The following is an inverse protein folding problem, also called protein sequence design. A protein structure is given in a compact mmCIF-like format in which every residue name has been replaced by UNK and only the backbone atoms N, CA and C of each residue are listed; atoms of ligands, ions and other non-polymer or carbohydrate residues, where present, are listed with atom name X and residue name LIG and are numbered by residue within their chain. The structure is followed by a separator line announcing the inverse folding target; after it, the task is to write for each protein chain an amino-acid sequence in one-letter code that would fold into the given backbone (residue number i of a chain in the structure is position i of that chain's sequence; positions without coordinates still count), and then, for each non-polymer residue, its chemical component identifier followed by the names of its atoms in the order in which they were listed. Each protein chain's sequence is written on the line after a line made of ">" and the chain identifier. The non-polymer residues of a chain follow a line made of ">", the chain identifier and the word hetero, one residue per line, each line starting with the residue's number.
data_IF_627813529087
#
_entry.id   IF_627813529087
#
_cell.length_a   1.000
_cell.length_b   1.000
_cell.length_c   1.000
_cell.angle_alpha   90.00
_cell.angle_beta   90.00
_cell.angle_gamma   90.00
#
_symmetry.space_group_name_H-M   'P 1'
#
loop_
_entity.id
_entity.type
_entity.pdbx_description
1 polymer ?
#
# COMPACT_ATOMS: atom_id res chain seq x y z
N UNK A 1 -9.40 -20.81 -15.65
CA UNK A 1 -9.00 -19.75 -14.68
C UNK A 1 -7.17 -20.66 -14.46
N UNK A 2 -6.50 -19.99 -15.43
CA UNK A 2 -4.99 -20.32 -15.12
C UNK A 2 -4.49 -20.30 -13.65
N UNK A 3 -3.81 -21.50 -13.47
CA UNK A 3 -3.09 -21.94 -12.45
C UNK A 3 -2.26 -20.84 -11.57
N UNK A 4 -1.21 -20.74 -12.56
CA UNK A 4 -0.52 -19.27 -12.28
C UNK A 4 -1.19 -17.99 -12.08
N UNK A 5 -2.18 -17.44 -12.35
CA UNK A 5 -3.02 -16.06 -12.10
C UNK A 5 -3.43 -16.34 -11.37
N UNK A 6 -4.19 -17.62 -10.85
CA UNK A 6 -4.39 -18.07 -9.66
C UNK A 6 -3.64 -17.20 -8.18
N UNK A 7 -2.29 -18.10 -8.41
CA UNK A 7 -1.45 -18.03 -7.22
C UNK A 7 -0.96 -16.97 -7.20
N UNK A 8 -0.95 -16.33 -8.37
CA UNK A 8 0.09 -14.45 -8.21
C UNK A 8 -1.12 -13.91 -7.61
N UNK A 9 -2.37 -13.96 -8.27
CA UNK A 9 -3.75 -12.93 -7.26
C UNK A 9 -3.80 -13.08 -5.69
N UNK A 10 -4.10 -14.40 -5.17
CA UNK A 10 -3.90 -14.87 -3.83
C UNK A 10 -2.31 -14.42 -3.30
N UNK A 11 -1.37 -14.74 -3.84
CA UNK A 11 -0.18 -14.04 -3.33
C UNK A 11 0.16 -12.83 -2.91
N UNK A 12 -0.29 -12.16 -3.91
CA UNK A 12 -0.52 -10.35 -3.35
C UNK A 12 -1.47 -10.09 -2.94
N UNK A 13 -2.64 -10.20 -2.80
CA UNK A 13 -3.54 -9.89 -1.56
C UNK A 13 -3.13 -10.25 -0.21
N UNK A 14 -2.38 -11.09 -0.26
CA UNK A 14 -1.91 -11.78 1.18
C UNK A 14 -1.13 -10.65 2.01
N UNK A 15 -0.10 -10.52 0.73
CA UNK A 15 1.36 -9.70 0.78
C UNK A 15 0.26 -7.91 1.54
N UNK A 16 -0.65 -7.75 0.54
CA UNK A 16 -1.70 -6.58 0.93
C UNK A 16 -2.30 -6.88 2.40
N UNK A 17 -2.56 -7.70 2.50
CA UNK A 17 -3.52 -8.01 4.13
C UNK A 17 -2.42 -7.93 4.76
N UNK A 18 -1.38 -8.84 4.83
CA UNK A 18 0.01 -8.95 6.15
C UNK A 18 0.39 -7.08 6.29
N UNK A 19 0.67 -6.66 4.78
CA UNK A 19 1.44 -5.17 4.85
C UNK A 19 0.37 -4.39 5.34
N UNK A 20 -0.89 -4.18 5.40
CA UNK A 20 -1.78 -3.29 5.61
C UNK A 20 -2.20 -3.39 7.24
N UNK A 21 -2.29 -4.82 7.91
CA UNK A 21 -2.41 -4.91 9.54
C UNK A 21 -0.37 -4.89 10.12
N UNK A 22 0.29 -4.77 9.23
CA UNK A 22 1.34 -4.48 10.35
C UNK A 22 1.08 -2.59 10.02
N UNK A 23 1.23 -2.05 8.78
CA UNK A 23 1.17 -0.54 9.07
C UNK A 23 -0.03 0.14 9.60
N UNK A 24 -1.05 -0.31 9.83
CA UNK A 24 -2.09 -0.09 10.98
C UNK A 24 -2.02 -0.08 12.26
N UNK A 25 -0.78 -1.16 12.51
CA UNK A 25 -0.60 -1.32 13.86
C UNK A 25 0.83 -0.24 14.22
N UNK A 26 1.51 0.15 13.43
CA UNK A 26 2.96 0.70 13.92
C UNK A 26 2.86 2.15 12.93
N UNK A 27 1.36 2.77 12.10
CA UNK A 27 1.25 4.26 12.38
C UNK A 27 1.74 5.31 13.45
N UNK A 28 2.13 6.68 13.05
CA UNK A 28 1.69 7.59 14.50
C UNK A 28 0.79 7.71 14.36
N UNK A 29 0.16 7.69 15.61
CA UNK A 29 -1.09 8.77 15.85
C UNK A 29 -1.21 9.90 15.89
N UNK A 30 -0.06 10.81 15.36
CA UNK A 30 0.22 12.43 15.36
C UNK A 30 0.80 12.52 14.13
N UNK A 31 1.32 13.95 14.00
CA UNK A 31 2.39 14.15 12.96
C UNK A 31 3.70 13.53 13.92
N UNK A 32 4.59 13.10 12.45
CA UNK A 32 5.66 12.67 12.59
C UNK A 32 6.72 13.99 12.72
N UNK A 33 7.78 13.63 12.34
CA UNK A 33 9.20 14.41 11.97
C UNK A 33 9.41 14.74 10.57
N UNK A 34 9.70 15.38 10.48
CA UNK A 34 9.75 15.80 9.20
C UNK A 34 8.91 16.28 8.43
N UNK A 35 8.17 16.02 7.20
CA UNK A 35 7.66 16.74 6.18
C UNK A 35 6.30 16.56 6.78
N UNK A 36 5.91 15.18 6.98
CA UNK A 36 4.42 14.60 7.88
C UNK A 36 3.56 16.04 7.93
N UNK A 37 3.93 16.77 8.95
CA UNK A 37 3.13 17.28 9.09
C UNK A 37 2.89 18.61 8.07
N UNK A 38 3.79 19.07 7.23
CA UNK A 38 3.02 20.04 6.15
C UNK A 38 2.45 19.51 4.88
N UNK A 39 2.28 17.89 4.93
CA UNK A 39 1.50 17.22 3.68
C UNK A 39 0.10 16.73 4.85
N UNK A 40 0.14 16.61 5.85
CA UNK A 40 -1.06 16.77 6.83
C UNK A 40 -1.61 17.86 6.93
N UNK A 41 -0.95 19.09 7.14
CA UNK A 41 -1.93 20.44 6.83
C UNK A 41 -2.35 20.73 5.65
N UNK A 42 -1.42 20.41 4.57
CA UNK A 42 -1.39 20.62 3.27
C UNK A 42 -2.55 19.71 2.69
N UNK A 43 -2.77 18.50 3.20
CA UNK A 43 -3.92 17.38 3.06
C UNK A 43 -5.78 18.24 3.30
N UNK A 44 -5.28 18.74 4.46
CA UNK A 44 -5.94 18.93 5.82
C UNK A 44 -6.84 20.64 4.75
N UNK A 45 -5.77 21.15 4.57
CA UNK A 45 -6.42 22.13 4.07
C UNK A 45 -6.37 22.62 2.34
N UNK A 46 -5.67 21.94 2.07
CA UNK A 46 -5.77 21.63 0.49
C UNK A 46 -4.75 22.55 -0.05
N UNK A 47 -4.30 23.12 0.47
CA UNK A 47 -2.77 23.71 0.63
C UNK A 47 -1.62 23.37 -0.66
N UNK A 48 -0.87 24.61 -0.72
CA UNK A 48 0.16 23.94 -1.98
C UNK A 48 1.38 23.79 -1.20
N UNK A 49 1.59 22.54 -1.45
CA UNK A 49 3.16 21.40 -1.02
C UNK A 49 3.94 21.59 -2.45
N UNK A 50 5.50 21.42 -1.77
CA UNK A 50 6.37 21.35 -2.89
C UNK A 50 5.95 20.66 -4.52
N UNK A 51 6.35 21.30 -5.46
CA UNK A 51 6.14 20.35 -6.55
C UNK A 51 6.92 19.10 -7.27
N UNK A 52 6.79 18.43 -8.19
CA UNK A 52 5.23 17.88 -8.27
C UNK A 52 5.25 16.49 -8.03
N UNK A 53 3.94 15.91 -7.28
CA UNK A 53 3.36 14.64 -6.90
C UNK A 53 2.61 15.00 -6.01
N UNK A 54 2.79 16.17 -5.12
CA UNK A 54 2.20 16.15 -4.17
C UNK A 54 0.78 17.07 -3.97
N UNK A 55 0.19 17.18 -5.42
CA UNK A 55 -1.36 17.23 -5.13
C UNK A 55 -2.63 15.83 -5.66
N UNK A 56 -1.71 14.83 -5.88
CA UNK A 56 -2.40 13.99 -5.59
C UNK A 56 -1.87 12.70 -4.46
N UNK A 57 -1.28 12.87 -3.77
CA UNK A 57 -0.78 12.66 -2.27
C UNK A 57 -1.92 13.84 -1.24
N UNK A 58 -2.08 14.66 -1.79
CA UNK A 58 -3.03 15.28 -1.02
C UNK A 58 -4.86 15.46 -1.05
N UNK A 59 -4.90 15.19 -2.06
CA UNK A 59 -6.69 14.90 -2.82
C UNK A 59 -6.55 13.37 -1.87
N UNK A 60 -5.92 12.35 -2.37
CA UNK A 60 -6.30 11.20 -1.47
C UNK A 60 -6.17 11.13 -0.49
N UNK A 61 -5.42 12.48 0.51
CA UNK A 61 -5.10 12.65 2.00
C UNK A 61 -6.40 13.25 2.51
N UNK A 62 -6.89 13.74 1.52
CA UNK A 62 -8.40 14.39 2.23
C UNK A 62 -9.92 13.84 1.99
N UNK A 63 -9.25 13.28 1.01
CA UNK A 63 -10.51 11.77 0.74
C UNK A 63 -10.73 10.67 2.45
N UNK A 64 -9.55 10.71 2.65
CA UNK A 64 -9.18 9.74 3.93
C UNK A 64 -9.91 10.71 5.41
N UNK A 65 -9.22 12.02 5.23
CA UNK A 65 -9.26 12.94 6.08
C UNK A 65 -11.37 12.85 6.29
N UNK A 66 -11.86 13.13 5.26
CA UNK A 66 -13.68 13.31 5.03
C UNK A 66 -14.02 11.48 5.42
N UNK A 67 -13.73 10.93 4.82
CA UNK A 67 -13.57 9.47 5.54
C UNK A 67 -13.86 9.67 7.29
N UNK A 68 -12.45 9.62 7.41
CA UNK A 68 -12.06 9.67 9.49
C UNK A 68 -13.72 10.85 9.75
N UNK A 69 -14.27 12.14 9.37
CA UNK A 69 -15.13 12.58 9.24
C UNK A 69 -16.52 12.10 9.44
N UNK A 70 -16.66 11.19 8.81
CA UNK A 70 -17.89 10.35 8.98
C UNK A 70 -18.32 9.39 10.21
N UNK A 71 -16.73 9.59 10.84
CA UNK A 71 -17.19 8.14 11.95
C UNK A 71 -16.82 9.06 13.25
N UNK A 72 -15.92 10.40 13.44
CA UNK A 72 -15.15 11.20 14.18
C UNK A 72 -15.18 12.09 14.11
N UNK A 73 -15.87 12.87 15.24
CA UNK A 73 -15.91 14.58 15.59
C UNK A 73 -14.47 15.01 15.53
N UNK A 74 -13.87 15.28 14.08
CA UNK A 74 -12.23 16.09 14.01
C UNK A 74 -12.54 17.51 14.93
N UNK A 75 -13.43 18.18 15.20
CA UNK A 75 -12.93 19.34 15.99
C UNK A 75 -12.65 19.03 17.40
N UNK A 76 -13.47 18.27 17.82
CA UNK A 76 -13.11 17.43 19.25
C UNK A 76 -12.39 16.92 19.29
N UNK A 77 -11.73 16.03 18.05
CA UNK A 77 -10.31 14.59 18.08
C UNK A 77 -9.70 15.32 16.95
N UNK A 78 -9.06 16.31 16.76
CA UNK A 78 -8.00 16.41 15.47
C UNK A 78 -6.68 15.44 15.35
N UNK A 79 -6.70 14.79 16.38
CA UNK A 79 -5.77 13.77 16.52
C UNK A 79 -6.35 12.32 14.60
N UNK A 80 -7.15 12.25 14.88
CA UNK A 80 -7.74 11.57 13.62
C UNK A 80 -7.88 12.02 12.43
N UNK A 81 -7.32 13.21 11.95
CA UNK A 81 -6.80 13.77 10.92
C UNK A 81 -5.20 13.36 10.75
N UNK A 82 -4.46 13.13 11.68
CA UNK A 82 -3.11 12.78 11.15
C UNK A 82 -3.16 11.36 11.33
N UNK A 83 -4.14 10.31 11.87
CA UNK A 83 -4.45 9.07 11.88
C UNK A 83 -4.99 8.77 10.56
N UNK A 84 -5.83 9.68 10.21
CA UNK A 84 -6.39 9.46 8.29
C UNK A 84 -5.10 9.43 7.35
N UNK A 85 -4.22 10.56 7.70
CA UNK A 85 -3.65 10.47 6.31
C UNK A 85 -2.01 9.60 6.90
N UNK A 86 -1.99 9.55 7.10
CA UNK A 86 -0.85 8.64 8.19
C UNK A 86 -1.41 6.93 7.58
N UNK A 87 -2.66 6.72 7.77
CA UNK A 87 -3.46 5.19 7.79
C UNK A 87 -3.43 5.04 6.09
N UNK A 88 -3.80 6.49 5.15
CA UNK A 88 -3.37 6.31 4.05
C UNK A 88 -2.01 6.00 3.04
N UNK A 89 -1.33 6.79 3.96
CA UNK A 89 0.09 6.46 3.61
C UNK A 89 0.59 4.43 3.61
N UNK A 90 -0.10 4.21 4.82
CA UNK A 90 0.48 3.00 5.26
C UNK A 90 -0.40 2.06 4.21
N UNK A 91 -1.53 2.04 3.57
CA UNK A 91 -2.42 1.44 2.68
C UNK A 91 -1.74 1.60 0.88
N UNK A 92 -1.24 2.61 1.06
CA UNK A 92 -0.61 2.86 -0.38
C UNK A 92 0.59 2.32 -0.08
N UNK A 93 1.16 2.03 0.85
CA UNK A 93 2.93 1.27 1.00
C UNK A 93 2.49 0.03 0.71
N UNK A 94 1.21 -0.41 1.36
CA UNK A 94 0.73 -1.75 1.22
C UNK A 94 0.85 -2.93 -0.38
N UNK A 95 0.09 -1.39 -0.82
CA UNK A 95 -0.33 -1.57 -2.36
C UNK A 95 0.66 -1.89 -3.06
N UNK A 96 1.61 -0.92 -2.82
CA UNK A 96 3.06 -1.04 -3.48
C UNK A 96 3.96 -2.31 -3.10
N UNK A 97 3.68 -2.70 -2.03
CA UNK A 97 4.22 -3.83 -1.53
C UNK A 97 3.64 -5.03 -2.29
N UNK A 98 2.37 -4.77 -2.57
CA UNK A 98 1.65 -6.34 -3.56
C UNK A 98 1.67 -5.90 -4.87
N UNK A 99 2.16 -4.76 -5.44
CA UNK A 99 3.08 -4.45 -6.72
C UNK A 99 4.45 -5.06 -6.75
N UNK A 100 5.18 -5.13 -5.82
CA UNK A 100 6.48 -5.83 -5.89
C UNK A 100 6.46 -6.91 -5.75
N UNK A 101 5.78 -8.06 -5.29
CA UNK A 101 5.23 -9.22 -5.06
C UNK A 101 4.68 -9.77 -6.18
N UNK A 102 3.75 -9.14 -7.27
CA UNK A 102 3.32 -9.42 -8.39
C UNK A 102 4.75 -9.13 -9.23
N UNK A 103 5.56 -8.09 -9.48
CA UNK A 103 6.69 -7.70 -10.30
C UNK A 103 7.27 -9.06 -10.30
N UNK A 104 8.30 -9.29 -8.93
CA UNK A 104 9.14 -10.19 -8.85
C UNK A 104 8.26 -12.08 -9.41
N UNK A 105 7.28 -11.94 -9.31
CA UNK A 105 6.35 -13.23 -9.41
C UNK A 105 6.74 -13.35 -11.44
N UNK A 106 5.90 -12.38 -11.70
CA UNK A 106 5.74 -12.46 -12.92
C UNK A 106 7.63 -12.52 -13.99
N UNK A 107 7.96 -11.71 -13.39
CA UNK A 107 9.60 -11.85 -13.67
C UNK A 107 10.46 -13.36 -13.30
N UNK A 108 10.07 -13.89 -12.09
CA UNK A 108 10.13 -15.04 -11.83
C UNK A 108 9.82 -16.45 -13.28
N UNK A 109 8.66 -16.46 -13.14
CA UNK A 109 7.94 -17.15 -14.46
C UNK A 109 8.60 -16.92 -15.47
N UNK A 110 8.81 -15.51 -16.00
CA UNK A 110 9.60 -15.55 -17.28
C UNK A 110 11.55 -16.18 -17.46
N UNK A 111 11.53 -16.00 -16.24
CA UNK A 111 12.51 -16.54 -15.96
C UNK A 111 12.93 -18.24 -15.84
N UNK A 112 11.68 -18.72 -15.02
CA UNK A 112 11.52 -20.27 -15.41
C UNK A 112 11.21 -21.02 -16.27
N UNK A 113 10.20 -20.32 -17.20
CA UNK A 113 9.66 -20.97 -18.33
C UNK A 113 9.80 -20.48 -19.56
N UNK A 114 10.26 -18.80 -19.50
CA UNK A 114 10.00 -17.87 -20.44
C UNK A 114 8.46 -17.42 -20.59
N UNK A 115 8.12 -16.86 -21.88
CA UNK A 115 7.05 -16.00 -21.98
C UNK A 115 5.62 -17.04 -21.82
N UNK A 116 5.98 -17.94 -22.76
CA UNK A 116 4.83 -18.99 -23.11
C UNK A 116 4.73 -20.70 -22.49
N UNK A 117 5.59 -20.29 -22.10
CA UNK A 117 5.77 -21.43 -21.30
C UNK A 117 5.08 -21.50 -20.11
N UNK A 118 4.10 -23.10 -19.63
CA UNK A 118 3.50 -23.18 -18.54
C UNK A 118 4.05 -23.31 -17.00
N UNK A 119 3.62 -22.95 -16.33
CA UNK A 119 4.59 -23.56 -14.85
C UNK A 119 3.80 -24.98 -14.45
N UNK A 120 4.19 -25.63 -13.48
CA UNK A 120 3.79 -26.80 -12.83
C UNK A 120 3.61 -25.84 -11.51
N UNK A 121 2.74 -27.35 -10.97
CA UNK A 121 2.70 -26.71 -9.45
C UNK A 121 3.48 -26.29 -8.25
N UNK A 122 4.85 -27.40 -8.31
CA UNK A 122 6.03 -26.55 -7.88
C UNK A 122 6.70 -25.30 -8.20
N UNK A 123 6.71 -25.17 -9.21
CA UNK A 123 6.98 -23.94 -9.62
C UNK A 123 5.90 -22.18 -9.43
N UNK A 124 4.67 -22.87 -9.60
CA UNK A 124 3.73 -22.00 -9.16
C UNK A 124 3.67 -21.55 -7.22
N UNK A 125 4.21 -22.53 -6.38
CA UNK A 125 4.62 -22.45 -5.44
C UNK A 125 5.96 -21.97 -4.84
N UNK A 126 7.18 -22.35 -5.80
CA UNK A 126 7.90 -21.27 -5.86
C UNK A 126 7.67 -19.89 -5.47
N UNK A 127 7.23 -19.60 -6.59
CA UNK A 127 6.98 -18.16 -7.55
C UNK A 127 6.20 -17.92 -6.13
N UNK A 128 5.22 -18.19 -5.82
CA UNK A 128 4.06 -17.70 -4.50
C UNK A 128 5.29 -17.27 -3.60
N UNK A 129 6.26 -18.38 -3.18
CA UNK A 129 7.56 -17.99 -2.25
C UNK A 129 8.14 -16.42 -2.15
N UNK A 130 8.80 -16.45 -3.52
CA UNK A 130 9.42 -15.24 -4.33
C UNK A 130 8.59 -13.66 -4.07
N UNK A 131 7.17 -14.13 -4.41
CA UNK A 131 6.42 -13.22 -4.34
C UNK A 131 6.28 -12.58 -3.17
N UNK A 132 5.97 -13.11 -1.38
CA UNK A 132 6.25 -13.31 -0.35
C UNK A 132 7.17 -13.05 0.17
N UNK A 133 8.05 -13.16 0.13
CA UNK A 133 9.71 -12.69 0.35
C UNK A 133 10.25 -11.11 -0.49
N UNK A 134 9.73 -10.76 -1.84
CA UNK A 134 9.84 -9.64 -2.45
C UNK A 134 8.91 -8.19 -1.76
N UNK A 135 7.66 -8.95 -1.59
CA UNK A 135 6.88 -8.31 -1.59
C UNK A 135 6.90 -7.63 -0.02
N UNK A 136 7.17 -8.92 1.32
CA UNK A 136 7.23 -8.00 2.58
C UNK A 136 8.90 -8.20 3.30
N UNK A 137 10.28 -8.26 2.32
CA UNK A 137 11.23 -7.54 3.33
C UNK A 137 11.53 -5.79 3.01
#
# INVERSE_FOLDING_TARGET
>A
MDSFKRVTNITGWLVFAIATVVYAFSIQPTTSLWDCGEFISGAYKLQVVHPPGAPLFLLAGRVFISIADLFFDLEAHPEYIAQAVNMMSGIFTALAAMFVAWVAMIMGKLTLVGRDGQTDASQNLALAGTGLVAGLA
#
